data_IF_124071330503
#
_entry.id   IF_124071330503
#
_cell.length_a   1.000
_cell.length_b   1.000
_cell.length_c   1.000
_cell.angle_alpha   90.00
_cell.angle_beta   90.00
_cell.angle_gamma   90.00
#
_symmetry.space_group_name_H-M   'P 1'
#
loop_
_entity.id
_entity.type
_entity.pdbx_description
1 polymer ?
#
# COMPACT_ATOMS: atom_id res chain seq x y z
N UNK A 1 4.43 19.91 17.56
CA UNK A 1 4.12 18.22 18.44
C UNK A 1 3.01 18.16 18.37
N UNK A 2 2.90 16.79 17.77
CA UNK A 2 1.71 15.82 17.86
C UNK A 2 1.25 15.51 18.95
N UNK A 3 -0.17 15.88 19.68
CA UNK A 3 -0.89 15.17 20.14
C UNK A 3 -1.10 13.74 20.11
N UNK A 4 -0.33 12.96 20.59
CA UNK A 4 -0.48 11.22 20.52
C UNK A 4 -1.86 10.45 21.09
N UNK A 5 -2.32 11.19 22.34
CA UNK A 5 -2.89 10.61 22.86
C UNK A 5 -4.30 11.13 22.25
N UNK A 6 -4.50 12.22 21.46
CA UNK A 6 -5.46 12.86 20.90
C UNK A 6 -5.55 11.65 19.36
N UNK A 7 -4.70 11.84 18.66
CA UNK A 7 -4.85 10.95 17.31
C UNK A 7 -4.76 9.61 17.99
N UNK A 8 -4.50 8.81 18.88
CA UNK A 8 -4.96 7.62 19.54
C UNK A 8 -6.53 7.11 20.01
N UNK A 9 -7.16 8.54 20.05
CA UNK A 9 -8.66 8.65 20.49
C UNK A 9 -9.18 8.57 19.74
N UNK A 10 -8.86 8.77 18.49
CA UNK A 10 -9.56 8.24 17.16
C UNK A 10 -9.63 6.72 16.58
N UNK A 11 -9.10 5.84 17.54
CA UNK A 11 -9.12 4.85 16.96
C UNK A 11 -10.05 3.78 18.36
N UNK A 12 -11.14 3.81 18.63
CA UNK A 12 -12.38 2.85 19.60
C UNK A 12 -11.90 1.42 19.94
N UNK A 13 -11.12 1.01 18.89
CA UNK A 13 -10.64 -0.65 18.78
C UNK A 13 -9.78 -0.83 20.28
N UNK A 14 -8.90 0.25 20.31
CA UNK A 14 -7.56 0.54 21.18
C UNK A 14 -7.98 0.42 22.92
N UNK A 15 -9.63 0.80 22.85
CA UNK A 15 -9.75 0.71 24.75
C UNK A 15 -10.34 -0.72 24.62
N UNK A 16 -10.16 -1.36 24.09
CA UNK A 16 -10.73 -3.28 24.18
C UNK A 16 -9.32 -4.21 23.60
N UNK A 17 -8.81 -3.58 22.51
CA UNK A 17 -7.37 -4.47 22.17
C UNK A 17 -5.79 -3.26 22.43
N UNK A 18 -4.97 -4.59 22.36
CA UNK A 18 -3.82 -4.35 22.23
C UNK A 18 -3.67 -4.62 20.81
N UNK A 19 -3.46 -3.84 20.01
CA UNK A 19 -4.26 -4.01 18.51
C UNK A 19 -2.54 -3.74 17.89
N UNK A 20 -1.84 -4.55 17.71
CA UNK A 20 -0.08 -4.76 16.94
C UNK A 20 0.04 -5.45 15.74
N UNK A 21 -1.00 -5.23 14.70
CA UNK A 21 -1.14 -5.98 13.65
C UNK A 21 -1.47 -5.38 12.24
N UNK A 22 -0.93 -4.61 12.19
CA UNK A 22 -1.14 -3.47 11.27
C UNK A 22 -1.27 -3.71 9.97
N UNK A 23 0.40 -4.56 10.27
CA UNK A 23 0.83 -5.20 8.95
C UNK A 23 -0.16 -6.36 7.98
N UNK A 24 -1.26 -6.93 9.04
CA UNK A 24 -2.34 -7.64 8.33
C UNK A 24 -3.45 -6.58 7.97
N UNK A 25 -4.51 -5.70 9.35
CA UNK A 25 -5.51 -4.68 8.73
C UNK A 25 -4.84 -3.38 9.27
N UNK A 26 -4.70 -2.53 9.17
CA UNK A 26 -5.20 -1.25 9.84
C UNK A 26 -6.41 -0.86 10.75
N UNK A 27 -6.41 -0.56 11.09
CA UNK A 27 -7.72 0.06 12.09
C UNK A 27 -7.60 1.42 12.03
N UNK A 28 -9.35 1.33 11.52
CA UNK A 28 -10.22 2.97 10.63
C UNK A 28 -10.33 3.48 11.57
N UNK A 29 -10.23 4.78 11.92
CA UNK A 29 -10.35 5.86 12.56
C UNK A 29 -11.88 6.55 12.47
N UNK A 30 -12.38 7.22 13.53
CA UNK A 30 -13.73 7.57 13.69
C UNK A 30 -13.78 9.01 12.38
N UNK A 31 -13.15 9.30 12.14
CA UNK A 31 -13.14 10.25 11.13
C UNK A 31 -13.49 9.74 9.89
N UNK A 32 -12.95 8.54 9.23
CA UNK A 32 -13.22 7.65 8.55
C UNK A 32 -14.61 7.10 8.26
N UNK A 33 -14.70 6.35 9.79
CA UNK A 33 -15.83 5.91 9.41
C UNK A 33 -17.20 6.93 9.06
N UNK A 34 -17.03 7.90 9.90
CA UNK A 34 -18.14 9.14 9.64
C UNK A 34 -18.02 9.87 8.51
N UNK A 35 -17.03 9.96 7.85
CA UNK A 35 -17.20 10.10 6.08
C UNK A 35 -17.97 9.56 5.31
N UNK A 36 -17.84 7.86 5.29
CA UNK A 36 -18.62 7.14 4.99
C UNK A 36 -20.26 7.40 5.40
N UNK A 37 -20.46 7.26 6.23
CA UNK A 37 -21.50 7.61 6.93
C UNK A 37 -22.15 8.59 6.63
N UNK A 38 -21.33 10.14 6.45
CA UNK A 38 -21.83 11.25 5.99
C UNK A 38 -22.02 11.30 4.45
N UNK A 39 -21.16 10.45 3.74
CA UNK A 39 -21.80 10.35 2.07
C UNK A 39 -22.96 9.73 1.91
N UNK A 40 -23.42 8.72 2.35
CA UNK A 40 -24.68 7.46 2.53
C UNK A 40 -25.59 8.36 2.46
N UNK A 41 -26.13 9.15 3.92
CA UNK A 41 -26.38 10.27 3.74
C UNK A 41 -27.24 11.70 3.48
N UNK A 42 -25.60 12.22 2.58
CA UNK A 42 -25.69 12.74 1.42
C UNK A 42 -26.69 12.25 0.42
N UNK A 43 -26.30 11.05 -0.12
CA UNK A 43 -27.16 10.43 -0.83
C UNK A 43 -28.50 10.22 -0.66
N UNK A 44 -29.02 10.14 0.31
CA UNK A 44 -30.78 10.22 0.76
C UNK A 44 -31.12 11.69 0.47
N UNK A 45 -30.53 12.41 1.08
CA UNK A 45 -30.71 13.99 0.91
C UNK A 45 -30.72 14.49 -0.49
N UNK A 46 -29.85 14.02 -1.23
CA UNK A 46 -29.92 14.61 -2.53
C UNK A 46 -30.35 13.85 -3.60
N UNK A 47 -31.05 12.50 -3.36
CA UNK A 47 -30.92 11.44 -4.46
C UNK A 47 -30.30 11.43 -5.14
N UNK A 48 -28.93 11.53 -4.94
CA UNK A 48 -27.42 11.45 -6.31
C UNK A 48 -27.46 12.29 -7.28
N UNK A 49 -28.81 13.70 -7.25
CA UNK A 49 -28.57 14.51 -8.43
C UNK A 49 -27.02 15.19 -8.85
N UNK A 50 -26.26 15.18 -7.22
CA UNK A 50 -25.03 16.15 -7.16
C UNK A 50 -23.93 14.67 -7.72
N UNK A 51 -24.03 13.97 -8.33
CA UNK A 51 -23.06 12.71 -8.47
C UNK A 51 -21.74 13.19 -9.13
N UNK A 52 -21.82 13.96 -9.81
CA UNK A 52 -20.39 14.42 -10.82
C UNK A 52 -19.49 15.52 -9.58
N UNK A 53 -20.24 16.07 -8.76
CA UNK A 53 -18.95 16.68 -7.49
C UNK A 53 -18.35 15.75 -6.43
N UNK A 54 -18.86 14.03 -6.93
CA UNK A 54 -18.17 13.11 -6.53
C UNK A 54 -16.77 12.88 -7.17
N UNK A 55 -17.20 13.16 -8.44
CA UNK A 55 -15.52 13.26 -9.12
C UNK A 55 -15.00 14.42 -8.66
N UNK A 56 -15.27 15.31 -8.85
CA UNK A 56 -14.55 16.41 -8.29
C UNK A 56 -14.11 16.33 -6.68
N UNK A 57 -14.54 15.55 -5.89
CA UNK A 57 -14.15 15.17 -4.43
C UNK A 57 -13.08 14.17 -4.89
N UNK A 58 -13.16 13.52 -5.95
CA UNK A 58 -12.26 12.30 -6.32
C UNK A 58 -10.93 12.59 -6.64
N UNK A 59 -11.28 13.98 -7.50
CA UNK A 59 -10.04 14.73 -7.65
C UNK A 59 -9.01 15.06 -6.50
N UNK A 60 -10.09 15.66 -5.80
CA UNK A 60 -9.00 16.17 -4.42
C UNK A 60 -8.63 14.90 -3.61
N UNK A 61 -9.41 13.78 -3.64
CA UNK A 61 -8.44 12.76 -2.92
C UNK A 61 -6.93 12.29 -4.09
N UNK A 62 -7.10 12.60 -5.19
CA UNK A 62 -6.15 12.25 -5.35
C UNK A 62 -4.94 13.13 -5.36
N UNK A 63 -5.03 14.54 -5.36
CA UNK A 63 -4.47 15.44 -5.19
C UNK A 63 -3.81 15.14 -3.10
N UNK A 64 -4.30 14.52 -2.67
CA UNK A 64 -3.86 14.29 -1.20
C UNK A 64 -3.35 13.16 -1.45
N UNK A 65 -3.48 11.95 -2.28
CA UNK A 65 -2.72 11.01 -2.57
C UNK A 65 -0.97 11.06 -3.24
N UNK A 66 -1.02 12.03 -3.80
CA UNK A 66 -0.25 12.64 -4.68
C UNK A 66 0.76 13.22 -3.61
N UNK A 67 -0.02 14.12 -2.82
CA UNK A 67 0.90 14.83 -1.71
C UNK A 67 1.64 14.00 -0.81
N UNK A 68 0.77 12.91 -0.54
CA UNK A 68 1.79 11.78 0.70
C UNK A 68 2.84 11.29 -0.08
N UNK A 69 3.19 11.53 -1.62
CA UNK A 69 4.14 10.61 -1.90
C UNK A 69 4.90 11.44 -2.80
N UNK A 70 4.61 12.82 -2.82
CA UNK A 70 5.58 13.40 -3.47
C UNK A 70 5.41 13.81 -5.26
N UNK A 71 3.96 13.22 -5.52
CA UNK A 71 4.03 13.13 -6.75
C UNK A 71 2.61 14.22 -7.13
N UNK A 72 2.45 14.24 -8.52
CA UNK A 72 1.23 14.95 -9.00
C UNK A 72 0.27 14.25 -8.99
N UNK A 73 -1.31 15.25 -9.07
CA UNK A 73 -2.64 14.75 -9.30
C UNK A 73 -3.01 13.60 -10.28
N UNK A 74 -2.46 14.12 -11.49
CA UNK A 74 -2.59 13.43 -12.91
C UNK A 74 -1.77 12.32 -12.67
N UNK A 75 -0.91 11.86 -12.00
CA UNK A 75 -0.20 10.55 -12.07
C UNK A 75 -0.64 9.87 -11.22
N UNK A 76 -1.91 9.58 -10.29
CA UNK A 76 -2.64 9.11 -9.79
C UNK A 76 -4.08 8.37 -9.90
N UNK A 77 -4.26 7.08 -10.18
CA UNK A 77 -5.24 6.55 -10.37
C UNK A 77 -6.12 5.97 -9.33
N UNK A 78 -7.34 5.52 -9.15
CA UNK A 78 -7.53 4.64 -7.77
C UNK A 78 -7.74 3.41 -8.29
N UNK A 79 -7.53 2.13 -7.63
CA UNK A 79 -7.48 0.73 -7.73
C UNK A 79 -8.51 0.06 -6.64
N UNK A 80 -9.10 -0.76 -6.48
CA UNK A 80 -10.03 -1.52 -5.37
C UNK A 80 -8.93 -2.53 -4.44
N UNK A 81 -7.49 -2.00 -4.96
CA UNK A 81 -6.81 -3.01 -4.37
C UNK A 81 -5.67 -3.61 -5.44
N UNK A 82 -4.37 -3.88 -4.65
CA UNK A 82 -3.09 -4.08 -5.02
C UNK A 82 -2.92 -5.32 -6.57
N UNK A 83 -3.68 -6.37 -6.20
CA UNK A 83 -3.90 -7.26 -7.41
C UNK A 83 -4.04 -6.47 -9.33
N UNK A 84 -5.38 -5.31 -8.56
CA UNK A 84 -5.18 -4.77 -9.69
C UNK A 84 -4.50 -3.67 -10.17
N UNK A 85 -3.78 -3.21 -9.40
CA UNK A 85 -2.55 -2.11 -9.79
C UNK A 85 -1.88 -2.97 -10.38
N UNK A 86 -1.27 -3.83 -9.95
CA UNK A 86 -0.10 -5.09 -10.44
C UNK A 86 -0.69 -5.52 -12.03
N UNK A 87 -2.45 -5.87 -12.29
CA UNK A 87 -2.48 -6.62 -13.42
C UNK A 87 -2.66 -4.90 -14.46
N UNK A 88 -3.08 -3.74 -14.03
CA UNK A 88 -3.10 -2.65 -14.89
C UNK A 88 -1.46 -2.39 -15.46
N UNK A 89 -0.63 -2.85 -15.19
CA UNK A 89 0.87 -2.93 -15.74
C UNK A 89 1.37 -3.72 -16.59
N UNK A 90 0.94 -4.88 -15.87
CA UNK A 90 0.98 -6.65 -16.74
C UNK A 90 0.28 -6.47 -17.82
N UNK A 91 -1.20 -6.24 -18.20
CA UNK A 91 -1.85 -6.23 -18.99
C UNK A 91 -1.47 -4.96 -20.55
N UNK A 92 -1.27 -3.51 -19.32
CA UNK A 92 -1.01 -2.66 -20.21
C UNK A 92 0.24 -2.31 -21.30
N UNK A 93 1.59 -3.29 -20.83
CA UNK A 93 2.85 -3.21 -21.01
C UNK A 93 2.99 -4.16 -22.59
N UNK A 94 3.53 -3.83 -23.87
CA UNK A 94 3.53 -3.95 -25.41
C UNK A 94 5.12 -5.39 -25.15
N UNK A 95 4.45 -6.56 -24.49
CA UNK A 95 5.47 -7.60 -24.21
C UNK A 95 5.64 -8.14 -25.64
N UNK A 96 7.09 -8.43 -25.86
CA UNK A 96 7.85 -9.71 -27.05
C UNK A 96 8.09 -11.13 -26.01
N UNK A 97 7.76 -12.07 -26.56
CA UNK A 97 8.02 -13.40 -26.66
C UNK A 97 9.51 -13.28 -25.77
N UNK A 98 9.53 -13.96 -24.97
CA UNK A 98 11.02 -14.27 -24.16
C UNK A 98 11.49 -12.94 -23.39
N UNK A 99 10.89 -11.82 -23.36
CA UNK A 99 10.54 -10.84 -22.29
C UNK A 99 10.23 -10.98 -21.12
N UNK A 100 11.44 -10.52 -19.68
CA UNK A 100 11.19 -11.74 -18.76
C UNK A 100 10.53 -10.25 -17.26
N UNK A 101 10.11 -10.93 -16.66
CA UNK A 101 9.72 -10.09 -15.49
C UNK A 101 10.92 -10.84 -14.11
N UNK A 102 11.44 -10.16 -13.71
CA UNK A 102 12.31 -10.87 -12.33
C UNK A 102 11.48 -9.99 -10.84
N UNK A 103 11.12 -11.01 -9.84
CA UNK A 103 11.19 -10.67 -8.83
C UNK A 103 11.96 -11.42 -7.50
N UNK A 104 11.14 -11.04 -6.57
CA UNK A 104 12.55 -11.92 -5.51
C UNK A 104 11.88 -12.88 -4.82
N UNK A 105 12.44 -13.66 -4.05
CA UNK A 105 11.44 -15.13 -2.96
C UNK A 105 11.27 -14.34 -1.91
N UNK A 106 10.35 -15.16 -1.63
CA UNK A 106 9.79 -14.76 0.06
C UNK A 106 8.47 -13.52 -0.56
N UNK A 107 8.56 -12.56 -1.57
CA UNK A 107 7.87 -11.81 -1.78
C UNK A 107 5.97 -12.06 -1.67
N UNK A 108 5.34 -11.04 -1.44
CA UNK A 108 3.87 -11.50 -1.28
C UNK A 108 3.22 -12.19 -2.74
N UNK A 109 1.90 -13.01 -2.45
CA UNK A 109 1.68 -13.53 -3.59
C UNK A 109 1.52 -13.12 -4.79
N UNK A 110 0.91 -11.98 -4.70
CA UNK A 110 0.90 -11.10 -5.67
C UNK A 110 1.62 -10.98 -6.72
N UNK A 111 2.99 -10.77 -6.30
CA UNK A 111 4.14 -11.01 -7.08
C UNK A 111 4.76 -12.21 -7.76
N UNK A 112 4.23 -12.65 -6.63
CA UNK A 112 4.80 -14.45 -7.51
C UNK A 112 3.58 -14.63 -8.48
N UNK A 113 2.45 -14.45 -8.18
CA UNK A 113 1.34 -15.04 -9.39
C UNK A 113 1.20 -14.56 -10.78
N UNK A 114 2.26 -13.70 -10.84
CA UNK A 114 1.98 -12.94 -12.39
C UNK A 114 2.53 -13.45 -13.20
N UNK A 115 3.13 -14.40 -12.95
CA UNK A 115 3.58 -15.80 -13.59
C UNK A 115 2.55 -16.11 -14.55
N UNK A 116 1.32 -16.51 -14.43
CA UNK A 116 0.28 -16.95 -14.72
C UNK A 116 -0.10 -15.95 -15.48
N UNK A 117 -0.33 -14.72 -15.04
CA UNK A 117 -0.55 -13.64 -16.34
C UNK A 117 0.27 -13.25 -17.41
N UNK A 118 1.36 -13.87 -17.28
CA UNK A 118 2.38 -13.54 -18.26
C UNK A 118 2.22 -14.53 -19.31
N UNK A 119 2.11 -15.83 -19.21
CA UNK A 119 2.26 -16.67 -19.99
C UNK A 119 1.58 -16.60 -21.34
N UNK A 120 0.46 -15.95 -21.27
CA UNK A 120 -0.35 -15.33 -22.47
C UNK A 120 0.44 -14.77 -23.73
N UNK A 121 1.42 -13.84 -22.76
CA UNK A 121 2.26 -12.80 -23.91
C UNK A 121 3.83 -13.64 -24.24
N UNK A 122 3.77 -14.76 -23.93
CA UNK A 122 5.20 -15.44 -23.98
C UNK A 122 6.57 -14.94 -23.24
N UNK A 123 5.80 -14.06 -22.42
CA UNK A 123 6.98 -13.77 -21.20
C UNK A 123 7.31 -14.42 -20.02
N UNK A 124 8.27 -14.29 -19.94
CA UNK A 124 9.01 -15.21 -18.82
C UNK A 124 8.92 -14.49 -17.12
N UNK A 125 8.17 -14.89 -15.94
CA UNK A 125 8.41 -14.85 -14.87
C UNK A 125 9.63 -15.49 -14.29
N UNK A 126 10.39 -14.81 -13.24
CA UNK A 126 11.60 -15.04 -12.91
C UNK A 126 11.62 -14.70 -11.00
N UNK A 127 12.22 -15.69 -10.60
CA UNK A 127 12.10 -15.55 -9.47
C UNK A 127 13.58 -16.31 -8.52
N UNK A 128 13.84 -14.99 -7.75
CA UNK A 128 15.44 -15.01 -7.30
C UNK A 128 15.70 -15.04 -6.05
N UNK A 129 16.53 -15.34 -5.47
CA UNK A 129 17.12 -15.21 -4.18
C UNK A 129 17.68 -13.30 -4.02
N UNK A 130 17.25 -12.93 -2.74
CA UNK A 130 17.79 -11.01 -2.49
C UNK A 130 19.23 -11.11 -2.90
N UNK A 131 20.41 -12.38 -2.30
CA UNK A 131 21.89 -11.56 -2.17
C UNK A 131 22.58 -11.67 -4.03
N UNK A 132 21.36 -12.81 -5.18
CA UNK A 132 21.63 -12.42 -6.73
C UNK A 132 20.34 -11.94 -7.96
N UNK A 133 20.32 -10.50 -6.89
CA UNK A 133 18.66 -9.88 -7.42
C UNK A 133 19.83 -9.64 -8.71
N UNK A 134 20.85 -8.37 -8.48
CA UNK A 134 21.48 -7.48 -9.25
C UNK A 134 22.64 -8.24 -10.34
N UNK A 135 22.69 -9.31 -10.16
CA UNK A 135 23.31 -10.31 -11.12
C UNK A 135 22.40 -10.85 -11.71
N UNK A 136 21.33 -11.02 -11.43
CA UNK A 136 19.99 -11.56 -12.29
C UNK A 136 19.34 -10.86 -13.22
N UNK A 137 19.50 -9.61 -13.41
CA UNK A 137 19.22 -8.47 -14.39
C UNK A 137 19.92 -8.68 -15.75
N UNK A 138 19.47 -8.82 -16.74
CA UNK A 138 19.44 -9.25 -17.90
C UNK A 138 19.20 -8.45 -18.78
N UNK A 139 19.00 -8.53 -20.10
CA UNK A 139 19.23 -7.72 -21.60
C UNK A 139 17.90 -8.04 -22.07
N UNK A 140 16.77 -9.15 -20.96
CA UNK A 140 15.51 -9.51 -21.57
C UNK A 140 14.65 -8.88 -20.32
N UNK A 141 15.35 -8.60 -19.39
CA UNK A 141 14.58 -8.00 -17.81
C UNK A 141 14.03 -7.07 -18.35
N UNK A 142 12.67 -6.82 -18.36
CA UNK A 142 11.97 -5.33 -19.13
C UNK A 142 11.31 -4.96 -17.42
N UNK A 143 10.86 -5.43 -16.63
CA UNK A 143 9.97 -5.46 -15.25
C UNK A 143 10.56 -5.91 -14.52
N UNK A 144 10.70 -5.44 -13.00
CA UNK A 144 11.07 -5.85 -12.03
C UNK A 144 10.14 -5.37 -10.91
N UNK A 145 9.50 -6.25 -10.33
CA UNK A 145 8.69 -6.42 -9.48
C UNK A 145 8.78 -6.69 -8.07
N UNK A 146 8.19 -6.08 -6.92
CA UNK A 146 8.76 -6.04 -5.73
C UNK A 146 7.95 -5.25 -5.00
N UNK A 147 8.06 -5.61 -3.28
CA UNK A 147 7.25 -4.66 -2.34
C UNK A 147 8.57 -3.77 -1.62
N UNK A 148 7.98 -2.63 -1.16
CA UNK A 148 8.86 -2.06 -1.04
C UNK A 148 9.93 -2.30 0.92
N UNK A 149 8.90 -2.80 1.50
CA UNK A 149 8.67 -3.82 2.50
C UNK A 149 8.40 -5.43 2.74
N UNK A 150 9.23 -6.22 2.77
CA UNK A 150 8.63 -7.93 3.14
C UNK A 150 7.28 -7.76 3.60
N UNK A 151 6.40 -8.17 3.61
CA UNK A 151 5.17 -8.51 4.56
C UNK A 151 5.21 -9.76 5.71
N UNK A 152 6.56 -10.55 5.76
CA UNK A 152 6.72 -11.45 6.94
C UNK A 152 7.59 -11.22 7.44
N UNK A 153 8.68 -10.83 6.83
CA UNK A 153 10.34 -10.46 7.28
C UNK A 153 10.06 -9.28 7.76
N UNK A 154 9.44 -8.07 7.48
CA UNK A 154 9.69 -6.82 7.65
C UNK A 154 11.24 -6.22 6.99
N UNK A 155 11.77 -6.86 6.45
CA UNK A 155 13.26 -6.65 5.26
C UNK A 155 12.69 -5.62 4.75
N UNK A 156 13.43 -4.07 4.57
CA UNK A 156 13.30 -2.73 4.00
C UNK A 156 14.06 -3.03 2.98
N UNK A 157 13.69 -3.00 1.45
CA UNK A 157 14.60 -2.78 0.32
C UNK A 157 15.09 -1.28 0.86
N UNK A 158 16.75 -1.56 -0.22
CA UNK A 158 17.26 -0.06 -0.79
C UNK A 158 16.60 0.71 -2.05
N UNK A 159 15.54 0.81 -2.00
CA UNK A 159 15.08 1.09 -3.32
C UNK A 159 15.69 2.16 -3.78
N UNK A 160 16.00 3.07 -3.44
CA UNK A 160 17.00 4.27 -4.26
C UNK A 160 18.13 3.61 -5.00
N UNK A 161 18.88 2.44 -4.55
CA UNK A 161 19.87 1.81 -5.38
C UNK A 161 19.49 0.95 -6.75
N UNK A 162 18.12 0.40 -5.94
CA UNK A 162 17.63 -0.61 -7.27
C UNK A 162 16.71 0.19 -8.52
N UNK A 163 16.51 1.34 -7.72
CA UNK A 163 16.14 2.34 -8.85
C UNK A 163 16.88 2.82 -10.04
N UNK A 164 18.14 3.25 -9.33
CA UNK A 164 19.30 3.69 -9.84
C UNK A 164 19.92 2.82 -11.04
N UNK A 165 20.18 1.43 -10.18
CA UNK A 165 20.62 0.14 -10.91
C UNK A 165 19.85 0.13 -12.67
N UNK A 166 18.84 0.12 -12.46
CA UNK A 166 17.56 -0.47 -13.38
C UNK A 166 17.14 0.13 -14.35
N UNK A 167 17.06 1.90 -13.96
CA UNK A 167 17.28 3.39 -14.58
C UNK A 167 18.24 3.41 -15.68
N UNK A 168 19.55 2.63 -15.45
CA UNK A 168 20.69 2.50 -16.17
C UNK A 168 20.58 1.39 -17.12
N UNK A 169 19.79 0.42 -17.35
CA UNK A 169 19.23 -0.83 -18.21
C UNK A 169 17.88 -0.41 -18.78
N UNK A 170 17.46 0.63 -18.55
CA UNK A 170 16.15 0.94 -19.29
C UNK A 170 14.73 0.03 -18.64
N UNK A 171 14.90 -0.72 -17.19
CA UNK A 171 14.17 -1.76 -16.96
C UNK A 171 13.24 -1.34 -16.05
N UNK A 172 11.98 -1.46 -16.01
CA UNK A 172 11.10 -0.52 -15.41
C UNK A 172 10.64 -1.14 -14.34
N UNK A 173 10.41 -0.64 -13.16
CA UNK A 173 10.45 -0.48 -11.47
C UNK A 173 8.65 -0.66 -11.12
N UNK A 174 8.16 -1.83 -11.02
CA UNK A 174 7.08 -1.75 -9.62
C UNK A 174 7.46 -2.12 -8.17
N UNK A 175 6.80 -0.92 -7.53
CA UNK A 175 6.63 -1.18 -6.56
C UNK A 175 5.55 -1.23 -5.75
N UNK A 176 4.92 -2.99 -4.68
CA UNK A 176 3.98 -2.73 -3.87
C UNK A 176 4.34 -2.19 -2.53
N UNK A 177 3.74 -0.63 -2.32
CA UNK A 177 4.46 0.24 -1.22
C UNK A 177 3.10 -0.13 -0.03
N UNK A 178 1.64 -1.23 -0.03
CA UNK A 178 0.94 -1.71 0.49
C UNK A 178 1.33 -1.80 2.43
N UNK A 179 2.95 -2.11 1.71
CA UNK A 179 3.62 -2.35 3.56
C UNK A 179 3.95 -1.13 3.94
N UNK A 180 4.16 -0.31 3.01
CA UNK A 180 5.44 0.84 3.48
C UNK A 180 4.49 2.54 3.51
N UNK A 181 3.68 2.70 2.63
CA UNK A 181 2.99 4.02 2.72
C UNK A 181 1.65 4.09 3.54
N UNK A 182 2.01 5.23 4.67
CA UNK A 182 1.31 5.29 5.50
C UNK A 182 1.97 5.07 6.70
N UNK A 183 2.88 4.77 6.68
CA UNK A 183 4.39 4.08 7.76
C UNK A 183 4.96 4.72 7.75
N UNK A 184 5.83 4.94 6.42
CA UNK A 184 6.86 5.38 6.53
C UNK A 184 6.99 6.30 5.00
N UNK A 185 8.16 7.04 5.36
CA UNK A 185 7.85 8.42 3.78
C UNK A 185 8.46 7.71 2.81
N UNK A 186 7.69 7.81 1.77
CA UNK A 186 7.94 8.00 0.81
C UNK A 186 7.85 9.02 -0.27
N UNK A 187 9.06 8.97 -0.87
CA UNK A 187 9.32 10.33 -2.20
C UNK A 187 9.35 9.42 -3.15
N UNK A 188 8.60 9.65 -4.09
CA UNK A 188 8.46 9.17 -5.40
C UNK A 188 9.46 9.87 -6.70
N UNK A 189 9.80 11.04 -6.22
CA UNK A 189 10.77 11.84 -7.07
C UNK A 189 12.59 11.24 -6.63
N UNK A 190 12.90 10.81 -5.83
CA UNK A 190 14.36 10.09 -4.96
C UNK A 190 13.90 8.73 -5.57
N UNK A 191 12.97 8.16 -5.71
CA UNK A 191 12.56 6.29 -5.40
C UNK A 191 12.47 6.39 -7.34
N UNK A 192 12.12 7.37 -7.75
CA UNK A 192 11.73 7.38 -9.19
C UNK A 192 10.85 5.87 -10.15
N UNK A 193 10.02 5.18 -9.27
CA UNK A 193 9.46 3.58 -9.54
C UNK A 193 8.66 4.27 -11.26
N UNK A 194 8.58 3.30 -11.88
CA UNK A 194 7.66 3.20 -13.30
C UNK A 194 6.36 3.23 -12.75
N UNK A 195 6.05 2.33 -11.96
CA UNK A 195 4.89 2.65 -10.84
C UNK A 195 4.54 1.84 -9.53
N UNK A 196 3.94 2.82 -8.74
CA UNK A 196 3.88 2.63 -7.14
C UNK A 196 2.25 1.88 -6.48
N UNK A 197 2.04 0.93 -6.32
CA UNK A 197 0.71 0.65 -5.74
C UNK A 197 0.83 0.70 -4.83
N UNK A 198 -0.48 1.05 -4.08
CA UNK A 198 -0.83 1.03 -2.81
C UNK A 198 -2.01 0.77 -2.14
N UNK A 199 -2.20 -0.46 -2.09
CA UNK A 199 -3.78 -0.85 -1.34
C UNK A 199 -4.09 0.15 0.87
N UNK A 200 -4.81 0.54 0.37
CA UNK A 200 -4.67 1.68 2.05
C UNK A 200 -5.50 0.93 3.06
N UNK A 201 -6.19 -0.16 2.76
CA UNK A 201 -6.66 -0.85 4.13
C UNK A 201 -5.39 -1.28 4.87
N UNK A 202 -4.16 -0.87 5.50
CA UNK A 202 -3.58 -1.39 6.11
C UNK A 202 -2.96 -0.49 6.50
N UNK A 203 -1.42 0.35 6.52
CA UNK A 203 -0.82 1.70 7.04
C UNK A 203 -1.37 2.58 6.66
N UNK A 204 -2.29 2.74 5.60
CA UNK A 204 -3.21 3.83 5.23
C UNK A 204 -4.31 4.20 6.27
N UNK A 205 -4.74 2.65 6.91
CA UNK A 205 -5.73 2.53 7.93
C UNK A 205 -7.07 3.14 6.96
N UNK A 206 -7.32 3.06 5.56
CA UNK A 206 -8.48 3.28 5.24
C UNK A 206 -9.34 2.16 5.25
N UNK A 207 -10.53 1.71 4.67
CA UNK A 207 -11.41 0.34 4.32
C UNK A 207 -11.17 -0.33 3.21
N UNK A 208 -11.46 -1.89 3.19
CA UNK A 208 -11.03 -2.02 1.83
C UNK A 208 -11.96 -1.59 0.87
N UNK A 209 -11.25 -1.69 -0.57
CA UNK A 209 -11.37 -1.43 -1.53
C UNK A 209 -11.02 0.17 -2.51
N UNK A 210 -11.00 0.63 -1.44
CA UNK A 210 -10.09 1.78 -2.09
C UNK A 210 -7.97 1.82 -1.74
N UNK A 211 -7.29 1.99 -3.00
CA UNK A 211 -6.30 2.18 -2.99
C UNK A 211 -5.66 2.82 -4.57
N UNK A 212 -4.84 3.07 -4.05
CA UNK A 212 -4.30 4.19 -5.77
C UNK A 212 -2.88 3.76 -6.29
N UNK A 213 -2.53 4.37 -7.48
CA UNK A 213 -1.50 3.76 -8.32
C UNK A 213 -1.03 4.77 -8.92
N UNK A 214 -0.24 5.41 -8.40
CA UNK A 214 0.85 5.84 -8.92
C UNK A 214 1.46 5.56 -10.39
N UNK A 215 1.63 6.55 -11.29
CA UNK A 215 2.25 5.65 -12.73
C UNK A 215 2.94 7.01 -13.24
N UNK A 216 4.11 6.76 -13.51
CA UNK A 216 5.17 8.04 -14.01
C UNK A 216 4.48 8.38 -15.79
N UNK A 217 4.89 9.51 -15.48
CA UNK A 217 4.41 10.39 -16.31
C UNK A 217 4.67 9.68 -18.49
N UNK A 218 6.13 9.60 -18.37
CA UNK A 218 7.12 8.57 -19.45
C UNK A 218 6.52 6.98 -19.57
N UNK A 219 6.18 6.51 -18.46
CA UNK A 219 5.35 5.17 -18.19
C UNK A 219 3.46 5.06 -19.20
N UNK A 220 3.09 6.34 -18.31
CA UNK A 220 1.54 6.74 -18.66
C UNK A 220 1.46 7.14 -20.39
N UNK A 221 2.45 7.55 -20.95
CA UNK A 221 2.40 8.10 -22.68
C UNK A 221 2.31 6.62 -22.93
N UNK A 222 2.88 5.47 -22.83
CA UNK A 222 2.87 4.75 -22.93
C UNK A 222 2.19 3.02 -22.60
N UNK A 223 1.53 3.10 -21.44
CA UNK A 223 0.77 2.32 -20.88
C UNK A 223 -0.59 2.10 -21.57
N UNK A 224 -0.77 0.87 -22.17
CA UNK A 224 -2.30 1.09 -22.91
C UNK A 224 -3.60 0.75 -21.87
N UNK A 225 -4.56 1.30 -21.84
CA UNK A 225 -5.65 1.50 -21.03
C UNK A 225 -6.30 -0.02 -21.14
N UNK A 226 -6.32 -0.79 -19.99
CA UNK A 226 -7.04 -2.33 -20.31
C UNK A 226 -8.65 -2.73 -19.61
N UNK A 227 -8.41 -1.30 -18.54
CA UNK A 227 -10.43 -1.49 -18.53
C UNK A 227 -10.28 0.05 -19.00
N UNK A 228 -11.61 -0.16 -20.28
CA UNK A 228 -12.18 0.79 -20.79
C UNK A 228 -13.70 0.64 -20.53
N UNK A 229 -13.82 2.01 -19.99
CA UNK A 229 -15.45 2.22 -19.42
C UNK A 229 -15.89 3.92 -19.91
N UNK A 230 -17.01 4.17 -19.54
CA UNK A 230 -17.33 5.59 -19.91
C UNK A 230 -16.31 6.75 -19.08
N UNK A 231 -15.64 6.58 -18.57
CA UNK A 231 -14.80 7.46 -17.93
C UNK A 231 -13.55 7.53 -18.63
N UNK A 232 -13.06 6.82 -19.77
CA UNK A 232 -12.02 6.67 -20.46
C UNK A 232 -11.86 7.34 -21.30
N UNK A 233 -13.11 8.13 -21.88
CA UNK A 233 -12.84 9.40 -22.60
C UNK A 233 -13.09 10.52 -21.95
N UNK A 234 -11.87 11.80 -22.27
CA UNK A 234 -11.43 12.79 -21.88
C UNK A 234 -12.32 13.80 -21.39
N UNK A 235 -13.51 13.73 -22.10
CA UNK A 235 -14.89 14.45 -21.93
C UNK A 235 -16.03 13.72 -21.30
N UNK A 236 -15.97 12.49 -20.60
CA UNK A 236 -16.37 12.37 -20.47
C UNK A 236 -17.33 12.89 -18.52
N UNK A 237 -17.20 14.31 -18.68
CA UNK A 237 -17.88 15.04 -17.42
C UNK A 237 -18.98 15.66 -18.29
N UNK A 238 -19.15 15.67 -19.64
CA UNK A 238 -20.01 15.78 -20.33
C UNK A 238 -21.26 14.89 -20.83
N UNK A 239 -21.85 14.68 -19.18
CA UNK A 239 -22.54 13.49 -19.45
C UNK A 239 -24.08 13.76 -20.29
N UNK A 240 -24.31 14.91 -20.71
CA UNK A 240 -25.45 15.06 -21.96
C UNK A 240 -25.11 14.58 -23.18
N UNK A 241 -23.81 15.06 -23.65
CA UNK A 241 -22.93 14.94 -24.81
C UNK A 241 -22.00 13.92 -24.75
N UNK A 242 -22.28 12.54 -23.94
CA UNK A 242 -21.51 11.33 -24.21
C UNK A 242 -20.65 11.04 -25.75
N UNK A 243 -19.27 10.90 -25.85
CA UNK A 243 -18.63 10.37 -27.22
C UNK A 243 -19.13 8.52 -27.44
N UNK A 244 -19.78 8.91 -28.40
CA UNK A 244 -20.27 6.89 -28.65
C UNK A 244 -19.25 6.16 -29.71
N UNK A 245 -18.31 6.79 -29.96
CA UNK A 245 -17.50 6.30 -30.80
C UNK A 245 -16.22 5.52 -29.97
N UNK A 246 -14.89 5.85 -30.82
CA UNK A 246 -13.65 5.34 -29.86
C UNK A 246 -13.64 6.35 -28.84
N UNK A 247 -13.43 6.10 -27.54
CA UNK A 247 -12.85 6.96 -26.66
C UNK A 247 -11.35 7.89 -27.10
N UNK A 248 -11.57 9.13 -26.61
CA UNK A 248 -10.30 9.81 -27.04
C UNK A 248 -9.73 10.01 -25.84
N UNK A 249 -8.53 9.68 -25.16
CA UNK A 249 -7.95 9.26 -24.25
C UNK A 249 -7.39 10.75 -23.94
N UNK A 250 -7.74 10.66 -22.10
CA UNK A 250 -6.93 12.25 -21.55
C UNK A 250 -5.72 11.33 -21.67
N UNK A 251 -4.71 12.18 -20.59
CA UNK A 251 -3.32 12.46 -20.59
C UNK A 251 -2.95 12.12 -18.72
N UNK A 252 -3.74 12.20 -18.46
CA UNK A 252 -3.83 11.44 -16.84
C UNK A 252 -4.30 10.44 -16.55
N UNK A 253 -3.60 9.82 -15.19
CA UNK A 253 -3.76 8.80 -15.02
C UNK A 253 -5.33 7.92 -14.68
N UNK A 254 -6.12 8.92 -14.80
CA UNK A 254 -7.43 8.66 -14.25
C UNK A 254 -8.38 7.93 -15.36
N UNK A 255 -7.40 7.66 -16.56
CA UNK A 255 -7.84 6.65 -17.52
C UNK A 255 -8.04 5.46 -17.57
N UNK A 256 -6.96 4.72 -16.65
CA UNK A 256 -7.55 3.79 -16.39
C UNK A 256 -8.12 3.22 -14.86
N UNK A 257 -9.55 4.39 -14.69
CA UNK A 257 -9.94 3.42 -14.03
C UNK A 257 -11.73 2.95 -14.44
N UNK A 258 -11.65 3.73 -15.78
CA UNK A 258 -12.60 2.89 -16.69
C UNK A 258 -14.14 3.58 -16.20
N UNK A 259 -14.77 3.10 -15.21
CA UNK A 259 -16.14 3.21 -14.10
C UNK A 259 -16.37 4.02 -13.10
N UNK A 260 -17.74 3.75 -12.61
CA UNK A 260 -17.90 4.06 -11.27
C UNK A 260 -16.36 4.34 -10.52
N UNK A 261 -16.36 4.80 -9.41
CA UNK A 261 -15.78 4.71 -8.27
C UNK A 261 -16.48 4.57 -6.73
N UNK A 262 -15.46 3.72 -5.79
CA UNK A 262 -16.04 2.97 -4.56
C UNK A 262 -16.05 4.14 -3.73
N UNK A 263 -16.28 5.61 -3.61
CA UNK A 263 -16.76 6.87 -3.41
C UNK A 263 -16.57 6.32 -1.79
N UNK A 264 -17.30 5.71 -0.89
CA UNK A 264 -17.76 5.42 0.57
C UNK A 264 -16.68 5.35 0.89
N UNK A 265 -15.43 4.28 0.46
CA UNK A 265 -13.93 4.06 0.97
C UNK A 265 -13.30 5.40 0.37
N UNK A 266 -13.32 5.83 -0.99
CA UNK A 266 -12.02 6.95 -1.16
C UNK A 266 -12.79 8.06 -0.40
N UNK A 267 -13.84 8.42 0.39
CA UNK A 267 -14.21 9.18 1.31
C UNK A 267 -13.91 9.19 2.93
N UNK A 268 -13.51 7.93 3.21
CA UNK A 268 -12.90 7.12 4.40
C UNK A 268 -11.33 7.11 4.02
N UNK A 269 -10.87 7.38 3.07
CA UNK A 269 -9.33 7.52 2.63
C UNK A 269 -8.91 8.92 2.94
N UNK A 270 -10.02 9.49 2.42
CA UNK A 270 -10.03 11.06 2.23
C UNK A 270 -9.09 11.71 4.11
N UNK A 271 -10.19 10.97 4.45
CA UNK A 271 -10.51 11.58 5.75
C UNK A 271 -9.11 11.29 6.73
N UNK A 272 -8.69 9.69 6.29
CA UNK A 272 -7.54 9.55 6.76
C UNK A 272 -6.16 10.39 6.09
N UNK A 273 -6.35 10.53 5.03
CA UNK A 273 -5.27 11.29 4.36
C UNK A 273 -5.36 12.99 5.39
N UNK A 274 -6.32 12.89 5.19
CA UNK A 274 -6.23 14.97 5.95
C UNK A 274 -5.19 14.12 7.39
N UNK A 275 -5.52 13.41 8.11
CA UNK A 275 -5.31 13.28 9.20
C UNK A 275 -3.29 12.93 9.37
N UNK A 276 -3.18 12.17 8.07
CA UNK A 276 -1.72 11.70 7.64
C UNK A 276 -1.15 12.80 7.35
N UNK A 277 -1.27 14.16 6.66
CA UNK A 277 -0.99 15.09 6.41
C UNK A 277 -0.70 16.19 7.04
N UNK A 278 -1.42 16.35 7.93
CA UNK A 278 -1.77 17.27 9.11
C UNK A 278 -0.49 17.18 9.94
N UNK A 279 -0.46 15.68 10.56
CA UNK A 279 1.04 14.76 11.35
C UNK A 279 2.13 15.31 10.54
N UNK A 280 1.86 14.83 9.12
CA UNK A 280 3.30 15.07 8.28
C UNK A 280 4.07 13.66 8.21
N UNK A 281 4.06 13.02 7.66
CA UNK A 281 4.92 11.82 7.23
C UNK A 281 5.94 11.30 7.86
N UNK A 282 7.29 12.50 8.36
CA UNK A 282 8.71 12.59 8.35
C UNK A 282 8.04 11.81 10.38
N UNK A 283 6.95 13.21 10.68
CA UNK A 283 6.41 12.28 12.16
C UNK A 283 5.82 10.68 12.46
N UNK A 284 5.47 10.64 11.44
CA UNK A 284 4.55 9.28 11.51
C UNK A 284 5.98 8.31 11.24
N UNK A 285 6.53 8.32 10.61
CA UNK A 285 7.64 7.56 10.25
C UNK A 285 8.43 7.35 11.86
N UNK A 286 9.14 8.43 12.25
CA UNK A 286 9.44 8.64 13.17
C UNK A 286 8.83 7.99 14.66
N UNK A 287 7.88 8.11 15.13
CA UNK A 287 6.57 7.69 16.10
C UNK A 287 6.94 6.03 15.57
N UNK A 288 6.46 5.43 14.17
CA UNK A 288 6.23 3.97 14.18
C UNK A 288 7.28 3.11 14.57
N UNK A 289 8.40 3.84 13.87
CA UNK A 289 10.07 3.48 13.74
C UNK A 289 10.56 3.38 15.35
N UNK A 290 10.21 4.46 16.25
CA UNK A 290 9.89 4.16 17.71
C UNK A 290 9.41 3.09 18.19
N UNK A 291 8.26 3.24 18.19
CA UNK A 291 7.51 2.01 18.77
C UNK A 291 7.96 0.58 18.22
N UNK A 292 8.21 0.70 16.76
CA UNK A 292 9.02 -0.95 16.52
C UNK A 292 10.27 -1.10 16.87
N UNK A 293 11.15 0.10 17.56
CA UNK A 293 12.16 0.01 18.16
C UNK A 293 12.11 -0.87 19.48
N UNK A 294 11.46 0.03 19.94
CA UNK A 294 10.62 -0.56 21.84
C UNK A 294 10.29 -1.93 21.79
N UNK A 295 9.40 -2.74 20.62
CA UNK A 295 9.02 -4.21 20.51
C UNK A 295 10.19 -4.82 20.14
N UNK A 296 11.22 -4.48 19.49
CA UNK A 296 12.26 -5.43 19.07
C UNK A 296 13.29 -5.36 20.19
N UNK A 297 13.63 -4.14 20.77
CA UNK A 297 14.51 -4.69 22.19
C UNK A 297 13.65 -5.38 23.42
N UNK A 298 12.20 -5.20 23.63
CA UNK A 298 11.29 -5.75 24.37
C UNK A 298 11.64 -7.60 24.19
N UNK A 299 11.46 -7.79 22.55
CA UNK A 299 11.56 -9.08 22.10
C UNK A 299 12.91 -10.01 22.33
N UNK A 300 14.08 -8.96 21.99
CA UNK A 300 15.42 -9.56 22.59
C UNK A 300 15.51 -9.81 23.63
N UNK A 301 15.03 -8.81 24.54
CA UNK A 301 15.26 -8.90 25.98
C UNK A 301 14.45 -9.95 26.58
N UNK A 302 13.72 -10.74 25.72
CA UNK A 302 13.16 -12.29 26.36
C UNK A 302 13.76 -13.10 25.77
N UNK A 303 14.77 -12.52 25.09
CA UNK A 303 15.45 -14.28 24.31
C UNK A 303 15.29 -14.37 23.00
N UNK A 304 14.08 -13.71 22.29
CA UNK A 304 14.01 -13.94 20.68
C UNK A 304 15.13 -13.55 19.68
N UNK A 305 15.19 -14.45 18.94
CA UNK A 305 16.25 -13.97 17.74
C UNK A 305 15.16 -12.84 16.86
N UNK A 306 15.47 -11.55 16.47
CA UNK A 306 14.56 -10.81 16.24
C UNK A 306 15.60 -10.10 14.45
N UNK A 307 14.73 -9.35 13.79
CA UNK A 307 14.76 -8.94 12.32
C UNK A 307 15.73 -7.54 12.88
N UNK A 308 17.26 -7.32 12.39
CA UNK A 308 17.70 -6.14 12.47
C UNK A 308 17.58 -5.03 11.84
N UNK A 309 16.52 -5.09 10.43
CA UNK A 309 15.90 -3.84 9.95
C UNK A 309 15.43 -2.82 10.50
N UNK A 310 15.62 -1.90 10.10
CA UNK A 310 14.51 -0.51 10.35
C UNK A 310 13.33 -0.50 9.65
N UNK A 311 12.68 -1.19 9.83
CA UNK A 311 11.49 -1.59 9.75
C UNK A 311 9.81 -1.83 10.42
N UNK A 312 9.29 -0.95 10.27
CA UNK A 312 7.66 -1.15 11.26
C UNK A 312 7.11 -2.41 11.41
N UNK A 313 7.80 -3.52 10.62
CA UNK A 313 7.14 -4.59 10.93
C UNK A 313 8.69 -5.57 11.81
N UNK A 314 8.20 -5.77 12.69
CA UNK A 314 9.29 -6.81 14.00
C UNK A 314 8.87 -8.09 14.14
N UNK A 315 9.95 -9.34 13.73
CA UNK A 315 9.49 -10.20 13.71
C UNK A 315 10.59 -11.25 14.41
N UNK A 316 10.22 -11.89 15.26
CA UNK A 316 11.23 -12.94 16.35
C UNK A 316 10.69 -13.76 16.29
N UNK A 317 11.87 -15.00 16.56
CA UNK A 317 11.45 -16.49 17.28
C UNK A 317 11.56 -16.34 18.41
N UNK A 318 10.76 -16.82 19.11
CA UNK A 318 11.38 -17.25 21.28
C UNK A 318 11.36 -18.17 21.11
N UNK A 319 12.79 -18.75 21.75
CA UNK A 319 13.39 -20.10 21.76
C UNK A 319 12.34 -20.72 22.51
N UNK A 320 12.06 -22.19 22.23
CA UNK A 320 11.17 -23.36 22.66
C UNK A 320 9.26 -23.15 22.55
N UNK A 321 8.61 -22.05 21.97
CA UNK A 321 7.50 -21.85 21.57
C UNK A 321 7.36 -21.09 20.57
N UNK A 322 6.23 -21.80 20.18
CA UNK A 322 5.58 -22.20 18.73
C UNK A 322 4.80 -20.85 18.65
N UNK A 323 5.09 -20.00 17.32
CA UNK A 323 4.14 -19.05 16.98
C UNK A 323 2.79 -18.89 17.08
N UNK A 324 2.67 -19.79 16.68
CA UNK A 324 0.80 -20.05 15.86
C UNK A 324 0.19 -20.36 17.42
N UNK A 325 1.13 -20.88 18.56
CA UNK A 325 -0.11 -21.50 19.79
C UNK A 325 0.02 -19.97 20.76
N UNK A 326 1.98 -18.87 20.60
CA UNK A 326 1.44 -17.60 21.39
C UNK A 326 0.37 -17.22 20.79
N UNK A 327 0.05 -16.89 19.22
CA UNK A 327 -0.88 -15.68 18.76
C UNK A 327 -2.19 -16.28 18.96
N UNK A 328 -2.34 -17.25 19.14
CA UNK A 328 -3.81 -18.06 20.23
C UNK A 328 -4.20 -17.11 21.39
N UNK A 329 -3.20 -17.57 22.53
CA UNK A 329 -2.60 -17.08 23.78
C UNK A 329 -3.08 -16.30 23.83
N UNK A 330 -2.28 -15.15 23.19
CA UNK A 330 -2.33 -13.52 23.20
C UNK A 330 -3.56 -12.56 22.97
N UNK A 331 -4.64 -13.60 21.66
CA UNK A 331 -5.77 -13.35 21.90
C UNK A 331 -6.41 -13.93 22.24
N UNK A 332 -6.58 -14.09 23.02
CA UNK A 332 -7.41 -14.50 24.47
C UNK A 332 -7.66 -13.55 25.62
N UNK A 333 -5.91 -13.05 25.46
CA UNK A 333 -5.88 -11.69 26.36
C UNK A 333 -6.01 -10.22 25.57
N UNK A 334 -6.72 -10.55 24.44
CA UNK A 334 -7.46 -9.06 23.50
C UNK A 334 -6.03 -8.64 22.70
N UNK A 335 -4.92 -9.05 23.12
CA UNK A 335 -3.72 -8.60 22.66
C UNK A 335 -3.34 -9.18 20.62
N UNK A 336 -3.56 -8.16 19.90
CA UNK A 336 -3.64 -9.02 18.74
C UNK A 336 -2.37 -8.50 17.76
N UNK A 337 -1.64 -10.24 17.62
CA UNK A 337 -0.41 -9.99 16.35
C UNK A 337 -0.67 -11.01 15.30
N UNK A 338 0.34 -11.49 14.76
CA UNK A 338 0.46 -12.39 13.72
C UNK A 338 1.46 -13.38 13.95
N UNK A 339 1.46 -14.61 13.52
CA UNK A 339 2.43 -15.55 12.97
C UNK A 339 2.72 -15.51 11.43
N UNK A 340 3.92 -15.20 11.07
CA UNK A 340 4.15 -15.53 9.62
C UNK A 340 5.55 -16.19 9.24
N UNK A 341 5.47 -17.25 8.70
CA UNK A 341 6.83 -18.18 8.01
C UNK A 341 7.46 -18.79 9.20
N UNK A 342 6.90 -18.87 10.24
CA UNK A 342 7.31 -19.38 11.34
C UNK A 342 8.05 -18.48 12.70
N UNK A 343 7.44 -17.18 12.46
CA UNK A 343 8.06 -15.97 13.30
C UNK A 343 6.40 -15.74 13.72
N UNK A 344 6.89 -15.16 15.31
CA UNK A 344 5.74 -13.83 15.94
C UNK A 344 6.42 -12.73 14.58
N UNK A 345 4.88 -11.82 14.39
CA UNK A 345 5.18 -10.89 13.83
C UNK A 345 4.46 -10.03 14.61
N UNK A 346 4.95 -8.72 14.74
CA UNK A 346 4.57 -7.38 15.76
C UNK A 346 4.44 -6.21 14.79
N UNK A 347 3.64 -5.59 14.23
CA UNK A 347 3.88 -4.45 13.49
C UNK A 347 2.64 -3.35 14.28
N UNK A 348 3.27 -2.36 15.02
CA UNK A 348 2.90 -1.27 15.47
C UNK A 348 2.50 -0.13 14.70
N UNK A 349 1.90 1.01 14.96
CA UNK A 349 1.15 2.05 14.16
C UNK A 349 1.41 3.07 14.97
N UNK A 350 1.31 4.68 14.35
CA UNK A 350 1.61 5.69 15.25
C UNK A 350 0.25 5.73 16.44
N UNK A 351 -0.80 5.21 16.39
CA UNK A 351 -2.08 4.90 17.53
C UNK A 351 -1.23 4.25 18.27
N UNK A 352 -0.48 3.52 19.09
CA UNK A 352 0.16 2.53 19.92
C UNK A 352 0.80 3.42 20.64
N UNK A 353 0.98 2.92 21.67
CA UNK A 353 1.43 3.51 23.10
C UNK A 353 2.31 2.15 23.79
N UNK A 354 3.46 3.49 24.21
CA UNK A 354 4.41 2.21 25.55
C UNK A 354 3.49 1.42 26.08
N UNK A 355 2.28 1.41 26.58
CA UNK A 355 1.38 0.42 27.35
C UNK A 355 0.85 -0.74 25.89
N UNK A 356 0.53 -0.69 25.14
CA UNK A 356 0.54 -1.29 24.04
C UNK A 356 1.68 -2.47 24.24
N UNK A 357 3.30 -2.31 24.12
CA UNK A 357 4.42 -3.01 23.94
C UNK A 357 4.82 -3.14 25.39
N UNK A 358 4.30 -2.74 26.57
CA UNK A 358 4.37 -3.23 27.77
C UNK A 358 3.39 -4.17 28.39
N UNK A 359 2.14 -4.56 27.76
CA UNK A 359 1.15 -4.95 27.70
C UNK A 359 1.20 -6.29 27.23
N UNK A 360 1.97 -6.38 25.82
CA UNK A 360 2.67 -7.31 25.12
C UNK A 360 3.71 -8.15 25.80
N UNK A 361 4.35 -7.29 26.48
CA UNK A 361 6.04 -8.14 27.64
C UNK A 361 5.15 -8.72 28.55
N UNK A 362 4.25 -8.44 29.31
CA UNK A 362 3.87 -9.17 30.10
C UNK A 362 3.20 -10.23 29.99
N UNK A 363 2.41 -10.27 28.55
CA UNK A 363 1.52 -11.72 28.17
C UNK A 363 2.69 -12.69 27.61
N UNK A 364 3.70 -11.82 27.17
CA UNK A 364 4.88 -13.41 26.81
C UNK A 364 6.14 -13.36 27.53
N UNK A 365 5.91 -13.37 29.17
CA UNK A 365 6.83 -14.15 30.01
C UNK A 365 5.73 -15.22 30.39
#
# INVERSE_FOLDING_TARGET
MTDWSAVRGEFPVLAKWTYLNTATFGQVPRRAARAMAAHMERRDETACADFLHWYDDADRIRAQCAQLIHAQADDITFVPNASTGLALLIQGLPWRAGDEVLTIEDEFPNQLYVSAALERFGAVHRVVPWPEFYASVNERTRLVVLSTVNYATGFRLPLEEISRFLAGRGVLLYLDGTQSVGALEFDVRRVRPAVLCVDAYKWMLSPNGAGFVYVAPEVRERLAVTVVGWRTDRDWRQVNHLNHGAPVLGDAAEKYEGGGLVFPSLYAMSAVLDMMLEIGASAIEARVLELAGQVRAMLGGLGASVNHDASQIVTGCLPGRDPGELVRRLREERILVSARHGRLRVSPHFYNDERDVEKLRLALQ
#
